data_IF_258273507332
#
_entry.id   IF_258273507332
#
_cell.length_a   1.000
_cell.length_b   1.000
_cell.length_c   1.000
_cell.angle_alpha   90.00
_cell.angle_beta   90.00
_cell.angle_gamma   90.00
#
_symmetry.space_group_name_H-M   'P 1'
#
loop_
_entity.id
_entity.type
_entity.pdbx_description
1 polymer ?
#
# COMPACT_ATOMS: atom_id res chain seq x y z
N UNK A 1 -31.66 -46.17 39.15
CA UNK A 1 -31.05 -44.86 38.67
C UNK A 1 -30.21 -44.33 39.97
N UNK A 2 -29.22 -44.14 40.82
CA UNK A 2 -29.22 -43.36 41.66
C UNK A 2 -29.26 -41.81 41.24
N UNK A 3 -30.14 -41.23 42.44
CA UNK A 3 -30.34 -39.40 43.16
C UNK A 3 -29.25 -39.33 43.54
N UNK A 4 -28.56 -38.14 42.54
CA UNK A 4 -27.56 -37.19 43.29
C UNK A 4 -27.85 -36.78 44.45
N UNK A 5 -27.00 -36.65 45.38
CA UNK A 5 -27.71 -36.14 46.80
C UNK A 5 -27.58 -34.22 46.63
N UNK A 6 -28.47 -33.85 47.25
CA UNK A 6 -28.88 -32.10 47.75
C UNK A 6 -27.34 -31.67 47.71
N UNK A 7 -25.98 -32.19 48.05
CA UNK A 7 -24.21 -31.31 48.47
C UNK A 7 -23.99 -31.68 46.97
N UNK A 8 -23.74 -33.09 46.75
CA UNK A 8 -23.77 -33.28 44.60
C UNK A 8 -24.40 -32.17 43.77
N UNK A 9 -25.33 -31.63 43.89
CA UNK A 9 -26.01 -30.90 42.59
C UNK A 9 -25.46 -29.23 43.25
N UNK A 10 -25.04 -29.28 44.26
CA UNK A 10 -24.53 -27.99 44.64
C UNK A 10 -22.77 -27.56 44.48
N UNK A 11 -22.59 -28.78 44.98
CA UNK A 11 -20.79 -28.87 44.04
C UNK A 11 -20.81 -28.56 42.21
N UNK A 12 -21.69 -29.68 41.99
CA UNK A 12 -21.66 -29.83 40.27
C UNK A 12 -22.10 -27.79 39.63
N UNK A 13 -23.09 -27.26 40.40
CA UNK A 13 -22.96 -25.72 40.16
C UNK A 13 -22.52 -25.41 40.11
N UNK A 14 -21.40 -25.06 41.53
CA UNK A 14 -20.29 -24.46 41.47
C UNK A 14 -19.00 -24.48 40.64
N UNK A 15 -19.05 -25.71 40.42
CA UNK A 15 -17.37 -26.18 39.56
C UNK A 15 -18.41 -25.47 37.92
N UNK A 16 -19.67 -25.89 37.88
CA UNK A 16 -20.08 -25.10 36.11
C UNK A 16 -19.89 -23.57 36.41
N UNK A 17 -20.18 -22.89 37.19
CA UNK A 17 -20.03 -21.37 37.16
C UNK A 17 -18.73 -21.00 37.19
N UNK A 18 -17.94 -21.69 38.10
CA UNK A 18 -16.62 -21.28 37.96
C UNK A 18 -15.90 -21.77 36.52
N UNK A 19 -16.43 -22.65 35.97
CA UNK A 19 -15.62 -22.74 34.22
C UNK A 19 -16.42 -21.60 33.53
N UNK A 20 -17.86 -21.34 34.06
CA UNK A 20 -18.55 -19.95 32.99
C UNK A 20 -17.74 -18.92 33.72
N UNK A 21 -16.72 -18.63 34.44
CA UNK A 21 -16.23 -17.38 35.06
C UNK A 21 -14.69 -17.33 34.13
N UNK A 22 -14.09 -18.54 33.94
CA UNK A 22 -13.17 -18.14 33.26
C UNK A 22 -13.18 -18.81 31.72
N UNK A 23 -14.29 -19.59 31.51
CA UNK A 23 -14.81 -18.82 30.09
C UNK A 23 -14.86 -17.48 29.45
N UNK A 24 -15.24 -16.60 30.53
CA UNK A 24 -15.53 -15.50 30.16
C UNK A 24 -14.57 -14.79 30.19
N UNK A 25 -13.39 -14.92 31.50
CA UNK A 25 -12.54 -14.37 31.51
C UNK A 25 -11.35 -14.51 30.14
N UNK A 26 -11.12 -15.54 29.61
CA UNK A 26 -10.52 -15.95 28.73
C UNK A 26 -11.20 -14.97 27.36
N UNK A 27 -12.67 -15.21 27.31
CA UNK A 27 -12.77 -14.72 26.19
C UNK A 27 -12.98 -13.33 26.13
N UNK A 28 -12.75 -12.36 27.29
CA UNK A 28 -12.63 -10.88 27.22
C UNK A 28 -10.80 -10.66 26.73
N UNK A 29 -9.84 -11.63 27.15
CA UNK A 29 -8.61 -11.68 26.80
C UNK A 29 -8.46 -11.60 25.10
N UNK A 30 -9.49 -12.67 24.92
CA UNK A 30 -9.34 -13.20 22.82
C UNK A 30 -10.20 -11.76 22.85
N UNK A 31 -10.57 -10.61 23.23
CA UNK A 31 -11.22 -9.77 22.69
C UNK A 31 -9.93 -8.54 22.68
N UNK A 32 -9.03 -8.63 23.66
CA UNK A 32 -8.55 -7.42 24.00
C UNK A 32 -7.14 -7.96 22.68
N UNK A 33 -6.73 -9.38 22.67
CA UNK A 33 -5.79 -9.47 21.68
C UNK A 33 -5.90 -9.53 20.04
N UNK A 34 -4.89 -8.89 19.34
CA UNK A 34 -5.26 -8.97 17.81
C UNK A 34 -6.00 -10.00 16.83
N UNK A 35 -5.04 -11.07 17.27
CA UNK A 35 -5.27 -12.20 16.60
C UNK A 35 -6.29 -12.87 17.27
N UNK A 36 -6.90 -12.76 18.86
CA UNK A 36 -8.01 -13.49 19.35
C UNK A 36 -9.46 -12.57 18.21
N UNK A 37 -9.61 -11.45 18.27
CA UNK A 37 -9.91 -10.53 17.52
C UNK A 37 -10.34 -10.54 16.50
N UNK A 38 -9.14 -11.48 15.25
CA UNK A 38 -9.46 -11.55 14.31
C UNK A 38 -10.17 -13.32 14.08
N UNK A 39 -9.86 -13.86 14.90
CA UNK A 39 -10.47 -15.27 14.78
C UNK A 39 -11.85 -15.12 15.72
N UNK A 40 -12.20 -14.38 16.18
CA UNK A 40 -13.52 -13.71 16.08
C UNK A 40 -14.27 -13.71 15.46
N UNK A 41 -13.81 -12.80 14.39
CA UNK A 41 -14.23 -12.20 13.55
C UNK A 41 -14.43 -13.22 11.78
N UNK A 42 -13.18 -13.89 11.80
CA UNK A 42 -13.44 -15.32 11.20
C UNK A 42 -14.53 -16.31 11.22
N UNK A 43 -14.57 -17.03 12.85
CA UNK A 43 -15.19 -17.43 12.81
C UNK A 43 -16.80 -17.15 12.85
N UNK A 44 -17.40 -15.71 12.91
CA UNK A 44 -18.67 -14.96 12.51
C UNK A 44 -18.73 -14.78 11.05
N UNK A 45 -17.98 -15.09 10.36
CA UNK A 45 -17.95 -14.87 9.11
C UNK A 45 -18.40 -16.39 8.20
N UNK A 46 -17.75 -17.13 8.63
CA UNK A 46 -17.42 -18.56 8.05
C UNK A 46 -18.66 -19.57 8.77
N UNK A 47 -18.85 -19.47 9.94
CA UNK A 47 -20.24 -20.01 10.12
C UNK A 47 -19.77 -21.48 11.11
N UNK A 48 -20.93 -21.88 11.03
CA UNK A 48 -20.70 -23.74 12.11
C UNK A 48 -19.68 -24.28 10.67
N UNK A 49 -18.57 -24.94 11.33
CA UNK A 49 -17.20 -25.59 11.09
C UNK A 49 -16.18 -24.81 10.89
N UNK A 50 -16.33 -23.41 10.95
CA UNK A 50 -14.85 -23.07 11.36
C UNK A 50 -14.16 -23.49 12.87
N UNK A 51 -13.32 -23.70 12.85
CA UNK A 51 -12.21 -24.82 13.73
C UNK A 51 -11.09 -23.23 14.06
N UNK A 52 -12.52 -21.95 15.37
CA UNK A 52 -11.86 -20.81 15.42
C UNK A 52 -10.24 -21.54 16.53
N UNK A 53 -9.93 -22.72 17.13
CA UNK A 53 -8.57 -22.95 17.66
C UNK A 53 -7.72 -22.96 16.50
N UNK A 54 -7.62 -23.78 15.98
CA UNK A 54 -7.01 -23.94 14.67
C UNK A 54 -6.62 -22.52 13.94
N UNK A 55 -7.61 -21.85 13.75
CA UNK A 55 -7.19 -20.22 13.11
C UNK A 55 -6.53 -19.45 14.30
N UNK A 56 -6.87 -19.43 15.61
CA UNK A 56 -5.90 -18.77 16.43
C UNK A 56 -4.54 -19.03 16.47
N UNK A 57 -3.92 -20.69 15.96
CA UNK A 57 -2.79 -20.86 16.53
C UNK A 57 -2.06 -20.46 14.83
N UNK A 58 -2.85 -20.68 13.96
CA UNK A 58 -2.41 -20.57 12.10
C UNK A 58 -1.89 -19.31 12.45
N UNK A 59 -2.88 -18.07 13.00
CA UNK A 59 -2.88 -16.52 13.46
C UNK A 59 -1.58 -16.32 13.80
N UNK A 60 -1.57 -16.99 14.96
CA UNK A 60 -0.45 -16.84 16.02
C UNK A 60 1.13 -17.36 15.47
N UNK A 61 1.23 -17.93 14.57
CA UNK A 61 2.15 -18.51 13.98
C UNK A 61 2.67 -17.32 12.77
N UNK A 62 1.86 -17.11 12.01
CA UNK A 62 2.22 -15.72 11.05
C UNK A 62 2.62 -14.75 11.67
N UNK A 63 1.99 -14.48 12.73
CA UNK A 63 3.04 -13.05 14.07
C UNK A 63 4.17 -13.60 13.91
N UNK A 64 4.28 -14.79 15.12
CA UNK A 64 5.20 -14.93 14.95
C UNK A 64 6.84 -15.47 13.97
N UNK A 65 6.10 -15.63 13.00
CA UNK A 65 6.87 -15.71 11.65
C UNK A 65 7.49 -13.72 11.13
N UNK A 66 6.49 -13.30 11.47
CA UNK A 66 6.47 -11.84 10.74
C UNK A 66 7.95 -11.19 12.15
N UNK A 67 7.72 -11.06 13.31
CA UNK A 67 8.47 -10.87 14.56
C UNK A 67 9.70 -11.12 14.17
N UNK A 68 9.52 -12.83 13.34
CA UNK A 68 11.59 -13.02 12.91
C UNK A 68 11.84 -12.95 12.14
N UNK A 69 11.51 -11.62 11.13
CA UNK A 69 11.91 -11.38 9.80
C UNK A 69 11.42 -12.00 8.76
N UNK A 70 10.68 -13.42 9.08
CA UNK A 70 10.15 -14.34 8.05
C UNK A 70 8.86 -13.52 7.20
N UNK A 71 8.76 -12.84 5.86
CA UNK A 71 8.20 -12.33 4.93
C UNK A 71 7.50 -12.85 4.24
N UNK A 72 7.84 -14.84 4.00
CA UNK A 72 7.37 -15.24 3.04
C UNK A 72 5.53 -15.02 2.66
N UNK A 73 5.19 -15.46 3.96
CA UNK A 73 3.73 -15.07 4.41
C UNK A 73 3.01 -14.25 3.42
N UNK A 74 3.48 -12.43 3.90
CA UNK A 74 2.67 -11.57 3.20
C UNK A 74 3.65 -11.24 2.22
N UNK A 75 4.74 -11.91 1.14
CA UNK A 75 4.65 -12.21 0.20
C UNK A 75 3.61 -12.72 -0.50
N UNK A 76 3.61 -14.15 -0.35
CA UNK A 76 2.79 -14.92 -1.42
C UNK A 76 1.20 -14.28 -0.49
N UNK A 77 0.85 -13.66 0.09
CA UNK A 77 -0.57 -12.68 0.80
C UNK A 77 -0.72 -11.93 -0.44
N UNK A 78 0.08 -10.66 -0.73
CA UNK A 78 0.26 -9.87 -1.77
C UNK A 78 0.15 -9.97 -3.13
N UNK A 79 1.34 -11.13 -3.92
CA UNK A 79 1.03 -11.86 -4.91
C UNK A 79 -0.23 -12.16 -5.46
N UNK A 80 -0.86 -12.84 -4.02
CA UNK A 80 -2.20 -13.90 -4.32
C UNK A 80 -3.24 -12.39 -4.60
N UNK A 81 -2.87 -11.49 -3.76
CA UNK A 81 -4.27 -10.10 -4.20
C UNK A 81 -4.10 -9.64 -4.90
N UNK A 82 -2.81 -9.19 -5.47
CA UNK A 82 -2.40 -8.72 -6.70
C UNK A 82 -3.16 -9.52 -7.79
N UNK A 83 -3.48 -10.61 -7.86
CA UNK A 83 -3.14 -12.05 -9.12
C UNK A 83 -5.03 -11.74 -9.08
N UNK A 84 -6.06 -11.73 -7.51
CA UNK A 84 -7.04 -11.52 -7.48
C UNK A 84 -7.28 -10.18 -8.48
N UNK A 85 -6.79 -9.04 -7.87
CA UNK A 85 -7.23 -8.07 -8.45
C UNK A 85 -7.39 -7.91 -10.16
N UNK A 86 -6.10 -8.38 -11.12
CA UNK A 86 -5.84 -8.86 -11.96
C UNK A 86 -7.33 -9.59 -12.79
N UNK A 87 -7.64 -10.59 -11.58
CA UNK A 87 -8.70 -10.95 -12.22
C UNK A 87 -9.98 -10.56 -12.31
N UNK A 88 -10.26 -9.87 -11.33
CA UNK A 88 -11.49 -8.95 -11.14
C UNK A 88 -11.19 -7.78 -12.47
N UNK A 89 -10.40 -7.21 -12.64
CA UNK A 89 -9.78 -6.48 -14.02
C UNK A 89 -10.39 -7.37 -15.49
N UNK A 90 -9.81 -8.31 -15.28
CA UNK A 90 -10.42 -9.34 -16.83
C UNK A 90 -11.77 -9.63 -16.79
N UNK A 91 -12.42 -9.82 -15.41
CA UNK A 91 -13.70 -10.16 -15.38
C UNK A 91 -14.68 -8.96 -15.94
N UNK A 92 -14.37 -7.78 -15.10
CA UNK A 92 -15.10 -6.89 -15.86
C UNK A 92 -14.64 -5.79 -16.84
N UNK A 93 -13.62 -6.15 -17.92
CA UNK A 93 -13.61 -5.78 -19.02
C UNK A 93 -13.96 -7.00 -19.94
N UNK A 94 -14.35 -8.21 -19.75
CA UNK A 94 -15.47 -9.31 -20.65
C UNK A 94 -16.78 -8.52 -20.39
N UNK A 95 -17.09 -8.07 -19.66
CA UNK A 95 -18.49 -7.59 -19.53
C UNK A 95 -18.77 -6.31 -20.36
N UNK A 96 -17.94 -5.60 -20.67
CA UNK A 96 -18.20 -4.27 -21.45
C UNK A 96 -19.16 -4.50 -22.52
N UNK A 97 -18.72 -5.13 -23.43
CA UNK A 97 -19.16 -5.25 -25.16
C UNK A 97 -20.43 -5.41 -24.79
N UNK A 98 -21.08 -6.41 -24.04
CA UNK A 98 -22.40 -6.44 -23.60
C UNK A 98 -23.14 -5.87 -22.59
N UNK A 99 -22.58 -5.08 -22.30
CA UNK A 99 -23.65 -3.67 -21.12
C UNK A 99 -24.15 -3.02 -21.96
N UNK A 100 -25.38 -2.68 -21.23
CA UNK A 100 -25.86 -0.73 -21.68
C UNK A 100 -24.71 0.16 -21.32
N UNK A 101 -24.88 1.26 -21.73
CA UNK A 101 -24.11 2.53 -21.28
C UNK A 101 -23.64 2.69 -19.77
N UNK A 102 -25.15 2.69 -18.80
CA UNK A 102 -25.24 2.74 -17.46
C UNK A 102 -23.93 1.72 -16.71
N UNK A 103 -24.58 0.49 -17.25
CA UNK A 103 -23.08 -0.50 -16.80
C UNK A 103 -21.57 -0.34 -17.47
N UNK A 104 -21.49 -0.04 -18.50
CA UNK A 104 -20.57 -0.13 -19.15
C UNK A 104 -19.70 0.90 -18.04
N UNK A 105 -19.87 2.01 -17.99
CA UNK A 105 -19.19 3.00 -16.91
C UNK A 105 -18.91 2.17 -15.78
N UNK A 106 -20.24 1.46 -15.09
CA UNK A 106 -19.48 0.93 -13.75
C UNK A 106 -18.75 -0.40 -13.87
N UNK A 107 -18.65 -0.87 -14.80
CA UNK A 107 -17.25 -2.20 -15.18
C UNK A 107 -16.15 -1.18 -15.86
N UNK A 108 -16.17 -0.03 -16.38
CA UNK A 108 -15.08 0.13 -16.30
C UNK A 108 -14.36 0.96 -15.38
N UNK A 109 -15.28 1.76 -14.07
CA UNK A 109 -14.72 2.10 -13.12
C UNK A 109 -13.83 1.09 -12.39
N UNK A 110 -14.80 -0.41 -12.05
CA UNK A 110 -14.53 -1.33 -11.49
C UNK A 110 -13.20 -1.78 -12.58
N UNK A 111 -12.69 -1.63 -13.07
CA UNK A 111 -11.61 -2.22 -14.11
C UNK A 111 -10.46 -0.97 -13.76
N UNK A 112 -10.58 -0.34 -13.42
CA UNK A 112 -9.44 1.33 -13.57
C UNK A 112 -9.11 0.84 -12.11
N UNK A 113 -10.40 0.75 -11.30
CA UNK A 113 -10.07 0.55 -9.66
C UNK A 113 -8.95 0.01 -9.27
N UNK A 114 -9.79 -2.01 -10.05
CA UNK A 114 -8.67 -3.09 -9.75
C UNK A 114 -7.24 -2.85 -10.27
N UNK A 115 -7.42 -2.12 -11.63
CA UNK A 115 -5.75 -2.24 -12.01
C UNK A 115 -5.16 -1.28 -11.13
N UNK A 116 -5.51 0.30 -10.47
CA UNK A 116 -4.72 0.79 -9.83
C UNK A 116 -4.48 -0.23 -8.18
N UNK A 117 -5.65 -0.63 -7.85
CA UNK A 117 -5.25 -1.56 -6.58
C UNK A 117 -4.37 -2.94 -7.10
N UNK A 118 -4.06 -3.57 -8.27
CA UNK A 118 -2.61 -4.51 -8.60
C UNK A 118 -1.36 -3.93 -8.63
N UNK A 119 -1.52 -2.44 -8.82
CA UNK A 119 -0.35 -1.91 -9.06
C UNK A 119 -0.07 -1.59 -7.63
N UNK A 120 -0.97 -1.06 -6.89
CA UNK A 120 -0.13 -0.57 -5.52
C UNK A 120 0.56 -2.11 -4.49
N UNK A 121 -0.57 -3.24 -4.67
CA UNK A 121 0.29 -4.27 -4.00
C UNK A 121 1.15 -4.42 -4.55
N UNK A 122 1.57 -4.06 -5.57
CA UNK A 122 2.86 -4.89 -6.32
C UNK A 122 4.13 -4.14 -5.64
N UNK A 123 3.56 -2.47 -5.73
CA UNK A 123 4.55 -1.54 -5.04
C UNK A 123 4.63 -2.06 -4.00
N UNK A 124 3.57 -2.28 -2.91
CA UNK A 124 3.88 -2.89 -1.23
C UNK A 124 4.71 -3.56 -1.18
N UNK A 125 4.83 -4.78 -2.14
CA UNK A 125 5.94 -6.01 -2.33
C UNK A 125 6.63 -5.61 -2.62
N UNK A 126 7.09 -4.48 -3.39
CA UNK A 126 8.66 -4.39 -3.90
C UNK A 126 9.12 -3.56 -2.84
N UNK A 127 8.21 -2.56 -2.24
CA UNK A 127 8.68 -2.13 -0.57
C UNK A 127 9.12 -3.31 0.45
N UNK A 128 8.32 -3.77 0.21
CA UNK A 128 8.73 -5.00 1.55
C UNK A 128 9.68 -6.04 1.27
N UNK A 129 10.41 -5.92 0.02
CA UNK A 129 11.52 -6.78 -0.52
C UNK A 129 12.74 -5.89 -0.27
N UNK A 130 12.43 -4.84 -0.82
CA UNK A 130 13.37 -3.53 -0.40
C UNK A 130 13.15 -1.75 0.32
N UNK A 131 12.97 -2.35 1.11
CA UNK A 131 12.85 -1.39 2.31
C UNK A 131 13.25 0.21 1.81
N UNK A 132 13.17 1.02 0.89
CA UNK A 132 13.28 2.17 0.79
C UNK A 132 14.49 3.08 1.80
N UNK A 133 15.63 3.03 1.84
CA UNK A 133 16.53 3.18 2.91
C UNK A 133 16.42 4.57 3.65
N UNK A 134 15.39 4.65 4.52
CA UNK A 134 15.00 5.74 5.45
C UNK A 134 15.85 5.75 6.12
N UNK A 135 17.15 5.47 6.42
CA UNK A 135 18.02 5.03 7.65
C UNK A 135 18.67 6.51 6.98
N UNK A 136 18.63 7.64 5.91
CA UNK A 136 19.16 8.80 5.39
C UNK A 136 18.34 10.20 7.12
N UNK A 137 17.27 9.98 7.72
CA UNK A 137 17.00 10.74 8.15
C UNK A 137 17.28 10.93 9.53
N UNK A 138 17.74 9.89 9.69
CA UNK A 138 17.62 9.52 11.52
C UNK A 138 18.92 10.39 11.98
N UNK A 139 20.05 10.15 11.12
CA UNK A 139 21.32 10.67 11.45
C UNK A 139 21.59 12.21 11.62
N UNK A 140 20.90 13.13 11.06
CA UNK A 140 20.66 14.53 11.15
C UNK A 140 20.21 14.53 12.66
N UNK A 141 18.97 14.45 13.17
CA UNK A 141 18.52 14.59 14.86
C UNK A 141 19.17 14.66 15.77
N UNK A 142 20.17 13.60 15.75
CA UNK A 142 21.30 13.55 16.91
C UNK A 142 22.20 14.39 17.15
N UNK A 143 22.33 15.04 16.14
CA UNK A 143 23.66 16.55 16.06
C UNK A 143 22.85 17.53 16.58
N UNK A 144 21.15 17.83 16.78
CA UNK A 144 20.54 18.99 17.06
C UNK A 144 20.81 19.13 18.40
N UNK A 145 20.77 18.01 19.42
CA UNK A 145 20.82 18.55 20.66
C UNK A 145 21.70 19.32 21.46
N UNK A 146 23.06 19.43 20.83
CA UNK A 146 24.18 20.33 21.14
C UNK A 146 24.64 21.22 21.16
N UNK A 147 23.94 22.02 20.28
CA UNK A 147 23.32 23.44 20.16
C UNK A 147 22.66 24.27 20.70
N UNK A 148 21.90 24.14 21.79
CA UNK A 148 21.35 24.48 22.89
C UNK A 148 21.54 25.35 23.43
N UNK A 149 22.24 26.94 23.40
CA UNK A 149 22.53 27.73 24.43
C UNK A 149 20.97 28.09 25.09
N UNK A 150 20.93 27.84 26.36
CA UNK A 150 20.17 28.63 27.56
C UNK A 150 20.76 29.50 28.55
N UNK A 151 20.69 30.82 27.64
CA UNK A 151 21.04 31.97 28.29
C UNK A 151 20.08 32.25 29.70
N UNK A 152 19.85 31.78 30.81
CA UNK A 152 19.83 31.89 31.89
C UNK A 152 20.71 32.60 32.98
N UNK A 153 20.60 34.28 32.54
CA UNK A 153 21.57 34.99 33.65
C UNK A 153 20.61 35.31 35.04
N UNK A 154 21.28 35.17 35.71
CA UNK A 154 22.42 36.30 36.40
C UNK A 154 23.37 35.85 37.40
N UNK A 155 24.37 37.11 37.37
CA UNK A 155 25.60 37.58 37.98
C UNK A 155 26.65 36.40 39.05
N UNK A 156 27.85 36.59 38.05
CA UNK A 156 29.19 37.31 38.79
C UNK A 156 29.96 36.90 40.17
N UNK A 157 30.93 36.16 39.16
CA UNK A 157 32.34 35.67 40.56
C UNK A 157 33.61 35.49 39.40
N UNK A 158 34.37 36.00 39.35
CA UNK A 158 35.02 36.13 38.22
C UNK A 158 36.65 35.24 38.72
N UNK A 159 36.81 34.80 37.85
CA UNK A 159 37.99 33.87 37.84
C UNK A 159 38.97 34.15 36.09
N UNK A 160 40.05 34.76 36.33
CA UNK A 160 41.05 35.11 34.91
C UNK A 160 40.58 34.34 33.17
N UNK A 161 41.14 35.44 32.59
CA UNK A 161 41.46 35.07 30.90
C UNK A 161 42.34 33.62 30.60
N UNK A 162 42.31 33.28 30.46
CA UNK A 162 43.39 32.20 29.69
C UNK A 162 42.72 31.61 28.56
N UNK A 163 44.01 32.14 27.45
CA UNK A 163 43.84 31.68 26.04
C UNK A 163 43.26 30.25 25.88
N UNK A 164 42.63 30.18 25.01
CA UNK A 164 42.11 28.64 24.05
C UNK A 164 42.46 29.51 22.41
N UNK A 165 43.26 29.44 21.94
CA UNK A 165 43.05 29.19 20.44
C UNK A 165 42.64 28.51 19.91
N UNK A 166 41.21 28.40 19.07
CA UNK A 166 40.70 28.09 18.03
C UNK A 166 40.36 28.59 17.21
N UNK A 167 40.86 28.98 15.80
CA UNK A 167 40.54 29.72 14.13
C UNK A 167 39.36 29.83 14.03
N UNK A 168 38.87 30.71 13.75
CA UNK A 168 37.49 30.83 12.92
C UNK A 168 37.96 30.28 11.66
N UNK A 169 37.28 29.08 11.54
CA UNK A 169 36.74 28.80 10.18
C UNK A 169 36.52 29.42 9.29
N UNK A 170 37.78 29.56 8.85
CA UNK A 170 38.04 30.76 7.02
C UNK A 170 37.45 30.29 6.00
N UNK A 171 36.49 30.78 5.64
CA UNK A 171 35.68 30.39 4.53
C UNK A 171 36.97 30.96 2.86
N UNK A 172 36.95 29.65 2.55
CA UNK A 172 38.02 29.53 1.44
C UNK A 172 37.48 29.83 0.05
N UNK A 173 37.80 31.30 0.04
CA UNK A 173 37.77 31.87 -1.65
C UNK A 173 38.51 31.11 -2.31
N UNK A 174 38.57 30.81 -3.54
CA UNK A 174 39.43 30.82 -4.76
C UNK A 174 39.61 29.45 -4.94
N UNK A 175 39.42 28.52 -6.07
CA UNK A 175 39.85 28.85 -7.16
C UNK A 175 38.59 28.91 -8.39
N UNK A 176 38.78 29.75 -9.05
CA UNK A 176 37.75 29.62 -10.27
C UNK A 176 38.83 29.27 -11.37
N UNK A 177 37.97 28.49 -12.08
CA UNK A 177 38.04 27.96 -13.64
C UNK A 177 37.37 26.59 -13.34
N UNK A 178 35.80 27.33 -14.56
CA UNK A 178 35.53 27.92 -15.64
C UNK A 178 34.03 28.95 -15.38
N UNK A 179 34.14 30.09 -14.99
CA UNK A 179 32.75 30.67 -15.14
C UNK A 179 32.68 31.45 -16.81
N UNK A 180 32.43 29.78 -17.65
CA UNK A 180 32.29 30.37 -18.83
C UNK A 180 30.61 30.89 -19.08
N UNK A 181 30.39 32.49 -18.90
CA UNK A 181 29.54 33.43 -19.33
C UNK A 181 28.49 33.14 -20.37
N UNK A 182 27.45 32.80 -20.32
CA UNK A 182 26.15 33.19 -21.95
C UNK A 182 25.16 32.45 -21.32
N UNK A 183 24.54 33.27 -20.62
CA UNK A 183 23.48 34.28 -21.15
C UNK A 183 22.11 33.88 -21.63
N UNK A 184 20.88 33.50 -21.46
CA UNK A 184 19.76 33.89 -21.66
C UNK A 184 19.41 33.08 -23.29
N UNK A 185 18.29 32.77 -23.44
CA UNK A 185 16.92 31.94 -23.93
C UNK A 185 17.47 32.31 -25.75
N UNK A 186 16.93 30.83 -26.08
CA UNK A 186 16.49 30.46 -27.37
C UNK A 186 15.01 29.62 -27.16
N UNK A 187 13.93 29.92 -27.87
CA UNK A 187 12.93 29.16 -28.58
C UNK A 187 13.35 27.79 -28.81
N UNK A 188 12.55 26.76 -28.87
CA UNK A 188 12.10 25.40 -29.71
C UNK A 188 11.87 25.77 -30.86
N UNK A 189 12.86 25.30 -32.29
CA UNK A 189 12.18 25.42 -33.37
C UNK A 189 12.13 23.84 -33.29
N UNK A 190 11.05 23.69 -34.52
CA UNK A 190 10.72 22.24 -34.81
C UNK A 190 11.38 21.51 -35.68
N UNK A 191 11.65 20.33 -35.97
CA UNK A 191 12.71 19.20 -36.27
C UNK A 191 12.31 19.49 -37.58
N UNK A 192 12.18 19.79 -38.87
CA UNK A 192 11.99 19.23 -40.07
C UNK A 192 13.06 18.31 -40.39
N UNK A 193 12.59 17.18 -40.90
CA UNK A 193 13.69 16.25 -41.89
C UNK A 193 12.76 16.09 -42.57
N UNK A 194 12.85 17.09 -44.14
CA UNK A 194 11.69 16.79 -45.38
C UNK A 194 12.57 15.92 -46.12
N UNK A 195 12.12 14.58 -46.52
CA UNK A 195 12.17 13.89 -48.04
C UNK A 195 11.33 14.23 -48.85
N UNK A 196 11.69 14.69 -49.96
CA UNK A 196 10.86 15.01 -51.17
C UNK A 196 9.85 14.31 -51.81
N UNK A 197 9.07 14.82 -51.81
CA UNK A 197 7.30 14.32 -52.75
C UNK A 197 7.90 13.57 -53.86
N UNK A 198 6.99 12.74 -54.04
CA UNK A 198 6.50 12.93 -55.64
C UNK A 198 4.93 12.18 -55.49
N UNK A 199 4.01 12.89 -56.64
CA UNK A 199 2.57 13.27 -56.36
C UNK A 199 2.45 12.45 -57.34
N UNK A 200 0.96 11.65 -56.88
CA UNK A 200 0.09 10.84 -57.90
C UNK A 200 -1.16 10.31 -56.82
N UNK A 201 -2.33 11.04 -56.83
CA UNK A 201 -2.76 11.18 -58.34
C UNK A 201 -4.31 11.44 -57.65
N UNK A 202 -4.93 12.20 -57.78
CA UNK A 202 -6.56 12.84 -56.92
C UNK A 202 -7.74 11.42 -57.68
N UNK A 203 -8.20 10.25 -57.22
CA UNK A 203 -9.13 9.57 -57.54
C UNK A 203 -9.94 10.12 -56.70
N UNK A 204 -11.04 11.13 -57.07
CA UNK A 204 -12.39 11.92 -56.54
C UNK A 204 -13.23 11.56 -57.80
N UNK A 205 -14.46 10.94 -57.89
CA UNK A 205 -15.37 11.06 -59.00
C UNK A 205 -15.53 9.42 -59.94
N UNK A 206 -16.64 8.84 -59.82
CA UNK A 206 -17.68 7.97 -60.70
C UNK A 206 -18.97 8.01 -59.71
N UNK A 207 -19.54 8.92 -59.64
CA UNK A 207 -20.97 9.49 -60.80
C UNK A 207 -21.63 8.58 -61.07
N UNK A 208 -22.93 8.71 -60.18
CA UNK A 208 -23.94 7.91 -60.65
C UNK A 208 -24.11 7.64 -61.97
N UNK A 209 -24.86 6.33 -62.27
CA UNK A 209 -25.67 6.25 -63.38
C UNK A 209 -26.46 4.98 -63.48
N UNK A 210 -27.77 6.25 -63.04
CA UNK A 210 -29.33 5.60 -62.88
C UNK A 210 -29.03 5.12 -64.16
N UNK A 211 -30.18 3.52 -63.77
CA UNK A 211 -30.53 2.58 -65.62
C UNK A 211 -31.20 1.61 -64.82
N UNK A 212 -32.63 2.08 -64.29
CA UNK A 212 -33.38 0.87 -65.16
C UNK A 212 -33.73 -0.14 -64.69
N UNK A 213 -34.73 -0.87 -63.69
CA UNK A 213 -35.32 -2.16 -64.00
C UNK A 213 -35.27 -3.58 -64.07
N UNK A 214 -35.12 -4.19 -63.22
CA UNK A 214 -36.17 -5.46 -63.59
C UNK A 214 -36.86 -5.94 -62.60
N UNK A 215 -38.20 -6.16 -62.48
CA UNK A 215 -39.79 -6.56 -61.98
C UNK A 215 -39.36 -8.23 -62.05
N UNK A 216 -38.98 -9.33 -61.50
CA UNK A 216 -39.86 -10.61 -61.45
C UNK A 216 -40.36 -11.25 -59.82
N UNK A 217 -41.46 -11.50 -60.24
CA UNK A 217 -42.53 -12.25 -59.32
C UNK A 217 -41.36 -13.46 -59.17
N UNK A 218 -41.48 -14.05 -57.71
CA UNK A 218 -42.21 -14.94 -57.21
C UNK A 218 -42.27 -15.39 -55.85
#
# INVERSE_FOLDING_TARGET
MARKTKEQVMLDQAEKNKIEEKKKAATTELYLHCRGHATLALSKLHGNGFDGVAAFDRLSRSVDRVLNNDTNEIEAMLMTQAKSLEYVFYDALSKLPNSSIEHAEVFANIALRSQNGCRKTLMALAELKHPRRTTTFIKQQNNHAFNQQVNNGVNSEGHSIENNNKAPNELNAKVSYEAKKMDIGTTFETGAANTPAEAMGVLDGAQDHGGQGYISKK
#
